data_IF_156261879661
#
_entry.id   IF_156261879661
#
_cell.length_a   1.000
_cell.length_b   1.000
_cell.length_c   1.000
_cell.angle_alpha   90.00
_cell.angle_beta   90.00
_cell.angle_gamma   90.00
#
_symmetry.space_group_name_H-M   'P 1'
#
loop_
_entity.id
_entity.type
_entity.pdbx_description
1 polymer ?
#
# COMPACT_ATOMS: atom_id res chain seq x y z
N UNK A 1 21.31 41.83 -16.51
CA UNK A 1 21.39 41.05 -15.44
C UNK A 1 20.88 39.60 -15.66
N UNK A 2 21.77 38.28 -15.17
CA UNK A 2 20.91 37.10 -15.66
C UNK A 2 20.60 36.90 -14.29
N UNK A 3 18.86 36.97 -14.61
CA UNK A 3 18.43 36.10 -12.99
C UNK A 3 18.77 34.59 -12.68
N UNK A 4 19.32 34.09 -11.48
CA UNK A 4 19.66 33.24 -11.27
C UNK A 4 18.29 32.30 -11.31
N UNK A 5 18.13 31.30 -12.48
CA UNK A 5 17.10 30.66 -12.32
C UNK A 5 17.37 29.65 -11.84
N UNK A 6 16.73 29.65 -10.35
CA UNK A 6 17.00 27.97 -9.98
C UNK A 6 16.63 26.88 -10.42
N UNK A 7 17.50 26.05 -10.89
CA UNK A 7 17.32 25.06 -11.57
C UNK A 7 16.07 24.21 -11.04
N UNK A 8 15.28 23.68 -12.24
CA UNK A 8 13.91 23.18 -11.85
C UNK A 8 14.14 22.19 -10.97
N UNK A 9 13.52 21.25 -10.29
CA UNK A 9 13.48 20.62 -8.90
C UNK A 9 11.99 19.78 -8.62
N UNK A 10 11.73 18.64 -8.08
CA UNK A 10 10.44 18.13 -8.01
C UNK A 10 10.83 17.50 -6.84
N UNK A 11 10.07 17.90 -5.59
CA UNK A 11 9.56 17.61 -4.25
C UNK A 11 8.23 16.80 -4.07
N UNK A 12 8.55 15.47 -4.01
CA UNK A 12 7.92 14.29 -3.50
C UNK A 12 7.49 13.78 -2.49
N UNK A 13 6.16 14.30 -1.17
CA UNK A 13 5.68 14.22 -0.25
C UNK A 13 5.94 12.27 0.15
N UNK A 14 6.00 12.16 0.96
CA UNK A 14 5.33 10.94 0.99
C UNK A 14 4.66 10.43 2.79
N UNK A 15 3.82 9.83 3.16
CA UNK A 15 3.61 9.53 4.15
C UNK A 15 4.02 7.63 4.57
N UNK A 16 4.28 7.65 6.02
CA UNK A 16 4.35 6.26 6.12
C UNK A 16 3.83 5.00 5.73
N UNK A 17 4.69 4.41 5.33
CA UNK A 17 4.49 3.20 4.83
C UNK A 17 3.57 3.11 3.61
N UNK A 18 4.42 3.85 3.08
CA UNK A 18 4.21 4.25 1.50
C UNK A 18 5.79 4.26 1.10
N UNK A 19 6.49 3.50 -0.23
CA UNK A 19 7.48 3.35 -0.60
C UNK A 19 7.54 3.96 -2.63
N UNK A 20 7.73 5.00 -2.57
CA UNK A 20 8.24 5.85 -3.73
C UNK A 20 9.68 5.34 -5.18
N UNK A 21 10.23 4.43 -4.24
CA UNK A 21 11.42 3.97 -4.82
C UNK A 21 10.76 3.69 -6.70
N UNK A 22 10.17 2.79 -6.91
CA UNK A 22 9.73 2.50 -8.22
C UNK A 22 9.87 3.66 -9.25
N UNK A 23 8.99 4.68 -8.32
CA UNK A 23 8.55 5.78 -9.01
C UNK A 23 9.45 6.85 -9.64
N UNK A 24 10.52 7.09 -8.62
CA UNK A 24 11.62 7.70 -8.11
C UNK A 24 12.41 7.13 -8.85
N UNK A 25 12.63 6.22 -9.39
CA UNK A 25 13.99 4.88 -10.46
C UNK A 25 13.47 5.82 -11.33
N UNK A 26 12.26 6.03 -12.12
CA UNK A 26 11.75 5.79 -13.44
C UNK A 26 11.76 7.64 -13.70
N UNK A 27 11.70 8.40 -12.86
CA UNK A 27 12.01 9.56 -12.86
C UNK A 27 13.47 10.03 -13.38
N UNK A 28 14.24 9.67 -12.29
CA UNK A 28 15.76 9.70 -12.27
C UNK A 28 16.39 9.47 -13.69
N UNK A 29 15.41 8.41 -14.40
CA UNK A 29 16.10 7.61 -15.66
C UNK A 29 15.29 8.51 -17.02
N UNK A 30 14.27 9.06 -16.98
CA UNK A 30 13.46 10.39 -17.37
C UNK A 30 14.00 11.43 -17.70
N UNK A 31 14.34 12.27 -16.85
CA UNK A 31 14.54 13.71 -16.11
C UNK A 31 15.92 13.55 -15.59
N UNK A 32 16.84 12.96 -16.18
CA UNK A 32 18.44 13.42 -15.16
C UNK A 32 18.97 14.81 -15.18
N UNK A 33 18.35 15.74 -15.40
CA UNK A 33 18.43 17.16 -15.37
C UNK A 33 17.54 17.36 -14.18
N UNK A 34 16.44 17.18 -13.35
CA UNK A 34 15.69 17.37 -12.50
C UNK A 34 15.58 16.78 -11.14
N UNK A 35 15.88 17.23 -10.61
CA UNK A 35 16.16 16.04 -8.96
C UNK A 35 14.65 15.81 -8.41
N UNK A 36 14.80 14.46 -7.92
CA UNK A 36 13.59 14.76 -7.56
C UNK A 36 14.00 14.25 -5.56
N UNK A 37 13.43 15.05 -4.96
CA UNK A 37 13.36 15.14 -3.27
C UNK A 37 12.43 14.58 -2.50
N UNK A 38 12.63 13.72 -1.91
CA UNK A 38 11.69 12.62 -1.59
C UNK A 38 11.55 13.83 -0.07
N UNK A 39 10.45 13.89 1.01
CA UNK A 39 9.78 14.73 1.57
C UNK A 39 9.00 13.47 2.55
N UNK A 40 9.81 13.48 3.77
CA UNK A 40 8.96 12.26 4.49
C UNK A 40 7.95 13.28 5.03
N UNK A 41 6.47 13.34 5.65
CA UNK A 41 5.58 14.16 6.56
C UNK A 41 5.05 13.10 7.36
N UNK A 42 4.02 13.45 8.13
CA UNK A 42 3.02 12.55 9.00
C UNK A 42 2.08 12.41 8.09
N UNK A 43 1.11 11.73 7.90
CA UNK A 43 -0.24 11.62 7.54
C UNK A 43 -0.83 12.71 7.70
N UNK A 44 -1.52 13.45 8.62
CA UNK A 44 -1.73 14.48 9.33
C UNK A 44 -0.32 15.79 8.52
N UNK A 45 0.32 16.23 8.46
CA UNK A 45 0.67 16.75 7.53
C UNK A 45 0.86 17.06 5.70
N UNK A 46 0.30 16.43 5.47
CA UNK A 46 0.76 15.89 3.79
C UNK A 46 -0.06 16.66 2.92
N UNK A 47 -1.63 16.80 3.56
CA UNK A 47 -2.47 17.87 2.56
C UNK A 47 -1.74 19.38 2.78
N UNK A 48 -1.08 19.61 3.99
CA UNK A 48 -0.97 20.83 4.31
C UNK A 48 0.51 21.42 3.68
N UNK A 49 1.50 20.20 3.80
CA UNK A 49 2.67 20.56 2.49
C UNK A 49 2.06 20.55 1.17
N UNK A 50 0.98 19.94 0.97
CA UNK A 50 0.75 20.75 -0.61
C UNK A 50 0.55 21.98 -0.64
N UNK A 51 -0.63 22.38 0.39
CA UNK A 51 -1.40 23.36 0.18
C UNK A 51 0.00 24.60 0.56
N UNK A 52 0.84 24.56 1.19
CA UNK A 52 2.34 25.32 1.58
C UNK A 52 2.85 25.70 0.58
N UNK A 53 3.11 24.49 -0.10
CA UNK A 53 3.41 24.26 -1.61
C UNK A 53 5.35 23.93 -0.43
N UNK A 54 5.41 23.06 -0.13
CA UNK A 54 6.51 22.11 0.69
C UNK A 54 6.75 21.35 -0.49
N UNK A 55 5.70 20.89 -1.06
CA UNK A 55 5.72 19.73 -2.29
C UNK A 55 5.14 19.56 -3.18
N UNK A 56 5.40 19.56 -4.18
CA UNK A 56 5.05 19.75 -5.71
C UNK A 56 4.09 18.57 -5.46
N UNK A 57 3.91 17.49 -4.85
CA UNK A 57 3.32 16.17 -4.81
C UNK A 57 3.03 15.50 -3.90
N UNK A 58 2.15 14.48 -3.36
CA UNK A 58 2.42 14.34 -2.31
C UNK A 58 1.43 12.70 -2.52
N UNK A 59 2.37 11.45 -1.83
CA UNK A 59 1.69 10.14 -1.78
C UNK A 59 1.41 10.34 -0.36
N UNK A 60 0.19 10.32 -0.48
CA UNK A 60 -1.03 10.29 1.14
C UNK A 60 -2.35 9.52 1.20
N UNK A 61 -3.00 9.03 1.83
CA UNK A 61 -3.56 8.11 1.74
C UNK A 61 -5.16 9.43 1.94
N UNK A 62 -6.27 8.66 1.58
CA UNK A 62 -7.92 9.60 1.35
C UNK A 62 -8.57 9.50 2.26
N UNK A 63 -9.58 9.92 2.66
CA UNK A 63 -9.93 11.41 2.14
C UNK A 63 -8.60 12.28 2.30
N UNK A 64 -8.85 13.25 1.00
CA UNK A 64 -8.37 14.64 1.57
C UNK A 64 -9.13 15.54 0.62
N UNK A 65 -9.41 16.79 0.95
CA UNK A 65 -10.10 17.97 0.43
C UNK A 65 -10.17 17.93 -0.64
N UNK A 66 -10.90 17.54 -1.81
CA UNK A 66 -10.79 18.02 -3.36
C UNK A 66 -11.44 18.97 -4.08
N UNK A 67 -11.18 20.44 -3.24
CA UNK A 67 -11.92 21.68 -3.82
C UNK A 67 -10.72 22.15 -3.65
N UNK A 68 -9.54 21.99 -3.32
CA UNK A 68 -8.15 22.82 -3.67
C UNK A 68 -7.08 21.74 -4.00
N UNK A 69 -7.49 20.56 -3.82
CA UNK A 69 -6.67 18.90 -4.17
C UNK A 69 -6.90 18.67 -5.41
N UNK A 70 -6.10 17.94 -6.45
CA UNK A 70 -6.38 17.01 -7.25
C UNK A 70 -6.09 15.58 -6.77
N UNK A 71 -7.00 14.20 -6.83
CA UNK A 71 -6.14 13.45 -6.32
C UNK A 71 -6.54 11.87 -7.75
N UNK A 72 -5.23 11.52 -7.72
CA UNK A 72 -5.17 9.90 -8.43
C UNK A 72 -5.18 8.68 -7.14
N UNK A 73 -6.38 7.92 -7.40
CA UNK A 73 -6.44 6.98 -6.61
C UNK A 73 -5.27 5.78 -7.45
N UNK A 74 -4.53 5.36 -6.37
CA UNK A 74 -2.97 4.45 -6.94
C UNK A 74 -3.76 3.33 -6.56
N UNK A 75 -3.81 2.51 -5.50
CA UNK A 75 -4.30 1.38 -4.81
C UNK A 75 -5.02 1.15 -3.50
N UNK A 76 -5.76 0.42 -2.87
CA UNK A 76 -6.25 -0.10 -1.49
C UNK A 76 -5.39 -0.47 -0.93
N UNK A 77 -5.05 -0.37 0.05
CA UNK A 77 -3.91 -0.97 1.21
C UNK A 77 -5.15 -2.09 1.83
N UNK A 78 -4.82 -3.36 2.08
CA UNK A 78 -5.14 -4.36 2.98
C UNK A 78 -5.38 -3.92 4.17
N UNK A 79 -6.90 -3.69 5.44
CA UNK A 79 -6.58 -3.69 6.49
C UNK A 79 -6.35 -5.07 7.15
N UNK A 80 -5.37 -4.64 8.44
CA UNK A 80 -4.86 -6.25 9.24
C UNK A 80 -4.95 -5.76 10.35
N UNK A 81 -4.87 -6.32 11.26
CA UNK A 81 -4.93 -6.80 12.54
C UNK A 81 -3.08 -7.07 13.23
N UNK A 82 -2.36 -6.50 13.64
CA UNK A 82 -1.00 -6.57 14.26
C UNK A 82 -1.34 -7.37 15.62
N UNK A 83 -0.33 -8.39 15.73
CA UNK A 83 -1.22 -9.50 16.82
C UNK A 83 0.48 -10.14 17.35
N UNK A 84 0.16 -9.81 18.72
CA UNK A 84 1.56 -10.89 18.86
C UNK A 84 1.50 -12.63 18.38
N UNK A 85 2.99 -13.10 18.22
CA UNK A 85 2.94 -14.50 17.94
C UNK A 85 2.22 -15.32 18.66
N UNK A 86 2.21 -14.95 19.93
CA UNK A 86 1.74 -16.30 20.84
C UNK A 86 -0.20 -16.08 21.13
N UNK A 87 -0.66 -14.63 20.11
CA UNK A 87 -1.77 -14.51 20.35
C UNK A 87 -2.74 -16.06 19.48
N UNK A 88 -3.87 -16.43 20.36
CA UNK A 88 -4.79 -17.45 19.39
C UNK A 88 -4.50 -16.92 18.17
N UNK A 89 -4.95 -15.82 17.92
CA UNK A 89 -5.65 -15.18 16.55
C UNK A 89 -4.16 -15.35 15.19
N UNK A 90 -3.26 -15.76 15.75
CA UNK A 90 -2.10 -16.45 14.89
C UNK A 90 -1.83 -17.65 14.36
N UNK A 91 -2.86 -18.62 14.81
CA UNK A 91 -3.18 -19.85 14.59
C UNK A 91 -4.24 -19.93 13.00
N UNK A 92 -4.55 -18.40 12.90
CA UNK A 92 -5.87 -18.54 11.28
C UNK A 92 -5.41 -17.53 10.53
N UNK A 93 -5.32 -17.72 9.29
CA UNK A 93 -4.80 -17.20 8.60
C UNK A 93 -5.72 -15.05 8.18
N UNK A 94 -6.72 -15.02 8.37
CA UNK A 94 -7.81 -14.06 8.80
C UNK A 94 -8.23 -14.05 10.00
N UNK A 95 -8.41 -13.03 10.45
CA UNK A 95 -9.61 -12.62 11.45
C UNK A 95 -10.74 -11.51 11.12
N UNK A 96 -12.10 -12.09 11.78
CA UNK A 96 -12.74 -10.74 11.60
C UNK A 96 -13.33 -9.67 12.73
N UNK A 97 -13.86 -8.77 12.26
CA UNK A 97 -14.28 -8.31 12.97
C UNK A 97 -15.22 -8.46 14.46
N UNK A 98 -15.81 -9.78 14.08
CA UNK A 98 -16.20 -9.94 15.33
C UNK A 98 -14.90 -10.91 16.03
N UNK A 99 -14.06 -11.33 15.76
CA UNK A 99 -13.36 -12.10 16.10
C UNK A 99 -12.34 -11.38 17.96
N UNK A 100 -12.42 -9.69 17.03
CA UNK A 100 -12.07 -8.14 17.95
C UNK A 100 -12.74 -8.41 18.97
N UNK A 101 -14.37 -8.65 19.38
CA UNK A 101 -14.61 -7.92 20.13
C UNK A 101 -14.78 -7.66 21.43
N UNK A 102 -13.97 -9.13 22.00
CA UNK A 102 -13.58 -9.00 23.26
C UNK A 102 -12.36 -8.90 24.24
N UNK A 103 -11.34 -8.23 22.54
CA UNK A 103 -10.38 -8.33 22.12
C UNK A 103 -9.95 -6.35 22.73
N UNK A 104 -8.48 -6.19 23.69
CA UNK A 104 -8.29 -4.39 23.89
C UNK A 104 -8.21 -4.16 22.56
N UNK A 105 -8.44 -3.41 21.60
CA UNK A 105 -8.10 -2.65 20.47
C UNK A 105 -7.38 -1.04 20.72
N UNK A 106 -6.52 -0.99 20.56
CA UNK A 106 -5.50 0.22 20.04
C UNK A 106 -5.75 0.90 18.95
N UNK A 107 -6.20 2.59 19.35
CA UNK A 107 -6.50 3.76 18.36
C UNK A 107 -5.31 4.58 18.62
N UNK A 108 -4.45 4.47 17.87
CA UNK A 108 -3.30 5.81 18.04
C UNK A 108 -3.73 7.03 17.65
N UNK A 109 -3.24 8.37 18.10
CA UNK A 109 -3.78 9.34 17.64
C UNK A 109 -3.29 9.65 15.89
N UNK A 110 -2.46 9.09 15.12
CA UNK A 110 -1.94 9.41 13.73
C UNK A 110 -2.91 8.41 13.19
N UNK A 111 -3.74 7.73 13.54
CA UNK A 111 -4.76 6.44 12.89
C UNK A 111 -5.15 7.24 11.62
N UNK A 112 -5.10 6.41 10.20
CA UNK A 112 -4.94 6.58 9.36
C UNK A 112 -6.70 5.88 8.68
N UNK A 113 -7.30 5.18 9.44
CA UNK A 113 -8.41 4.30 9.53
C UNK A 113 -9.55 5.24 9.87
N UNK A 114 -10.70 5.30 8.63
CA UNK A 114 -11.60 5.84 9.35
C UNK A 114 -12.66 5.27 9.51
N UNK A 115 -12.94 4.46 11.19
CA UNK A 115 -13.75 3.83 11.50
C UNK A 115 -14.84 4.31 11.81
N UNK A 116 -16.27 4.07 11.00
CA UNK A 116 -17.30 4.19 11.74
C UNK A 116 -17.75 4.22 13.28
N UNK A 117 -17.24 2.79 13.75
CA UNK A 117 -16.74 2.62 14.82
C UNK A 117 -15.89 1.30 15.23
N UNK A 118 -15.04 1.55 15.80
CA UNK A 118 -13.69 0.81 15.90
C UNK A 118 -14.03 -0.49 16.75
N UNK A 119 -13.46 -1.51 16.24
CA UNK A 119 -13.80 -2.99 16.47
C UNK A 119 -13.08 -3.35 18.10
N UNK A 120 -13.79 -3.98 18.84
CA UNK A 120 -13.36 -4.47 20.15
C UNK A 120 -13.37 -3.52 21.12
N UNK A 121 -12.48 -3.62 22.47
CA UNK A 121 -12.93 -2.54 23.58
C UNK A 121 -11.95 -1.67 23.15
N UNK A 122 -12.01 -0.42 23.52
CA UNK A 122 -11.02 0.40 23.57
C UNK A 122 -10.08 0.54 24.82
N UNK A 123 -8.72 0.58 24.68
CA UNK A 123 -8.10 0.78 25.31
C UNK A 123 -8.25 2.41 26.30
N UNK A 124 -8.14 2.06 27.45
CA UNK A 124 -8.24 3.22 28.84
C UNK A 124 -7.19 4.53 28.18
N UNK A 125 -6.35 4.59 27.68
CA UNK A 125 -5.48 5.57 26.65
C UNK A 125 -5.13 5.45 25.29
N UNK A 126 -4.65 6.43 24.15
CA UNK A 126 -4.96 5.81 23.18
C UNK A 126 -3.34 6.73 23.39
N UNK A 127 -2.84 5.52 22.37
CA UNK A 127 -1.01 5.90 21.67
C UNK A 127 -1.24 7.20 21.17
N UNK A 128 -0.44 7.67 21.56
CA UNK A 128 0.21 8.86 20.46
C UNK A 128 0.65 8.63 19.04
N UNK A 129 1.24 7.63 18.98
CA UNK A 129 1.44 7.24 17.23
C UNK A 129 1.11 5.68 17.47
N UNK A 130 1.18 5.17 16.09
CA UNK A 130 1.32 4.17 15.64
C UNK A 130 2.33 3.41 15.92
N UNK A 131 3.73 3.63 15.97
CA UNK A 131 5.15 2.74 16.50
C UNK A 131 4.52 2.36 17.90
N UNK A 132 4.32 4.00 18.89
CA UNK A 132 3.81 3.34 20.04
C UNK A 132 2.91 2.32 20.54
N UNK A 133 1.64 2.28 19.59
CA UNK A 133 0.90 1.29 19.67
C UNK A 133 1.18 -0.05 19.41
N UNK A 134 2.66 0.03 18.56
CA UNK A 134 2.83 -1.18 18.10
C UNK A 134 3.58 -2.03 19.41
N UNK A 135 4.39 -0.79 20.06
CA UNK A 135 5.49 -1.31 21.21
C UNK A 135 4.47 -1.77 22.37
N UNK A 136 3.50 -1.50 22.55
CA UNK A 136 1.87 -2.34 23.47
C UNK A 136 1.75 -3.11 23.03
N UNK A 137 1.26 -3.66 22.23
CA UNK A 137 1.07 -4.59 21.59
C UNK A 137 1.75 -5.74 21.79
N UNK A 138 3.03 -5.41 21.66
CA UNK A 138 4.22 -6.21 21.42
C UNK A 138 4.67 -6.73 23.14
N UNK A 139 4.38 -5.89 23.85
CA UNK A 139 4.01 -5.38 25.47
C UNK A 139 2.92 -6.82 25.94
N UNK A 140 1.91 -6.95 24.71
CA UNK A 140 0.00 -7.64 25.52
C UNK A 140 -0.52 -7.18 25.61
N UNK A 141 -0.88 -5.63 25.48
CA UNK A 141 -1.38 -4.73 25.89
C UNK A 141 -2.82 -4.80 25.02
N UNK A 142 -2.68 -5.30 23.95
CA UNK A 142 -3.99 -5.23 23.42
C UNK A 142 -3.50 -5.40 21.96
N UNK A 143 -3.99 -5.22 20.86
CA UNK A 143 -3.84 -5.31 19.46
C UNK A 143 -4.60 -4.23 18.52
N UNK A 144 -4.23 -4.13 17.44
CA UNK A 144 -4.01 -2.71 16.41
C UNK A 144 -3.98 -3.11 15.30
N UNK A 145 -5.17 -2.16 14.93
CA UNK A 145 -5.39 -2.25 13.44
C UNK A 145 -4.63 -1.52 12.52
N UNK A 146 -4.30 -1.66 11.53
CA UNK A 146 -3.74 -0.45 10.32
C UNK A 146 -3.79 -1.24 9.27
N UNK A 147 -3.64 -0.29 8.24
CA UNK A 147 -2.89 -0.81 6.45
C UNK A 147 -1.29 -1.57 6.74
N UNK A 148 -1.59 -2.31 5.55
CA UNK A 148 -0.55 -3.42 6.03
C UNK A 148 0.59 -3.03 5.97
N UNK A 149 1.02 -1.96 4.90
CA UNK A 149 2.00 -0.97 4.71
C UNK A 149 3.13 -0.61 6.07
N UNK A 150 1.75 -0.22 7.28
CA UNK A 150 2.03 0.25 8.34
C UNK A 150 2.77 -0.90 9.13
N UNK A 151 1.74 -1.94 9.19
CA UNK A 151 2.08 -3.46 9.82
C UNK A 151 4.01 -4.01 9.56
N UNK A 152 4.03 -3.75 8.00
CA UNK A 152 5.17 -3.95 7.51
C UNK A 152 6.33 -2.73 8.23
N UNK A 153 5.81 -1.46 7.70
CA UNK A 153 7.33 -0.77 7.89
C UNK A 153 7.49 -0.71 9.93
N UNK A 154 6.32 -1.09 10.20
CA UNK A 154 6.68 -1.12 12.01
C UNK A 154 7.16 -2.33 12.66
N UNK A 155 7.34 -3.53 11.61
CA UNK A 155 7.51 -4.89 11.41
C UNK A 155 8.86 -5.47 12.66
N UNK A 156 8.31 -6.20 13.75
CA UNK A 156 9.73 -6.64 14.52
C UNK A 156 9.21 -8.32 14.56
N UNK A 157 9.78 -9.12 15.05
CA UNK A 157 10.51 -10.38 15.57
C UNK A 157 9.47 -11.05 15.78
N UNK A 158 8.26 -10.19 16.92
CA UNK A 158 7.86 -11.04 17.96
C UNK A 158 5.81 -11.08 17.48
N UNK A 159 5.54 -9.92 16.79
CA UNK A 159 4.93 -9.66 16.05
C UNK A 159 4.26 -10.17 14.33
N UNK A 160 3.23 -10.33 14.54
CA UNK A 160 2.75 -10.66 13.09
C UNK A 160 1.49 -10.24 13.19
N UNK A 161 0.75 -10.42 11.81
CA UNK A 161 -0.51 -9.67 11.11
C UNK A 161 -1.58 -11.09 10.24
N UNK A 162 -2.50 -10.65 10.77
CA UNK A 162 -3.65 -10.84 9.99
C UNK A 162 -4.46 -9.94 9.28
N UNK A 163 -4.96 -10.39 7.93
CA UNK A 163 -5.62 -9.44 7.49
C UNK A 163 -6.74 -9.26 7.71
N UNK A 164 -8.09 -8.67 7.99
CA UNK A 164 -9.43 -8.17 8.86
C UNK A 164 -10.10 -8.37 8.01
N UNK A 165 -11.40 -9.04 8.12
CA UNK A 165 -12.16 -9.43 7.06
C UNK A 165 -14.01 -8.35 8.02
N UNK A 166 -14.68 -8.07 7.30
CA UNK A 166 -16.23 -7.65 7.56
C UNK A 166 -16.44 -9.19 7.75
N UNK A 167 -17.44 -9.04 8.74
CA UNK A 167 -18.29 -10.18 9.23
C UNK A 167 -19.40 -10.44 8.26
N UNK A 168 -19.26 -11.90 8.00
CA UNK A 168 -19.99 -12.87 7.32
C UNK A 168 -21.02 -12.11 7.37
N UNK A 169 -21.75 -11.06 6.34
CA UNK A 169 -23.62 -10.79 6.45
C UNK A 169 -24.02 -12.28 5.19
N UNK A 170 -24.44 -13.28 6.47
CA UNK A 170 -25.08 -14.37 5.27
C UNK A 170 -26.49 -13.50 4.65
N UNK A 171 -26.62 -13.71 3.95
CA UNK A 171 -27.57 -12.55 3.53
C UNK A 171 -28.85 -13.29 4.04
N UNK A 172 -29.88 -12.43 4.60
CA UNK A 172 -30.61 -12.03 5.47
C UNK A 172 -32.03 -11.99 4.43
N UNK A 173 -32.64 -13.16 4.20
CA UNK A 173 -33.93 -12.65 3.75
C UNK A 173 -34.73 -11.96 3.66
N UNK A 174 -34.50 -10.95 5.04
CA UNK A 174 -34.72 -9.19 4.94
C UNK A 174 -34.26 -8.56 3.36
N UNK A 175 -34.61 -8.02 2.84
CA UNK A 175 -34.34 -7.49 1.68
C UNK A 175 -33.45 -6.25 1.68
N UNK A 176 -32.44 -5.34 0.65
CA UNK A 176 -31.58 -4.36 0.75
C UNK A 176 -31.85 -3.30 1.33
N UNK A 177 -32.66 -3.30 2.18
CA UNK A 177 -33.15 -1.97 2.96
C UNK A 177 -32.79 -1.95 4.49
N UNK A 178 -32.44 -3.34 5.04
CA UNK A 178 -31.94 -3.65 6.66
C UNK A 178 -30.59 -3.93 6.59
N UNK A 179 -29.68 -3.72 5.58
CA UNK A 179 -28.10 -3.98 5.61
C UNK A 179 -27.51 -2.95 6.53
N UNK A 180 -28.08 -2.01 6.99
CA UNK A 180 -27.34 -1.37 7.70
C UNK A 180 -27.35 -1.10 8.98
N UNK A 181 -25.49 -1.27 9.58
CA UNK A 181 -25.23 -1.01 10.66
C UNK A 181 -24.43 -1.97 11.13
N UNK A 182 -24.08 -3.21 10.56
CA UNK A 182 -22.63 -3.79 10.66
C UNK A 182 -21.16 -2.95 10.54
N UNK A 183 -20.48 -3.52 11.44
CA UNK A 183 -19.09 -2.46 11.25
C UNK A 183 -18.16 -2.56 10.32
N UNK A 184 -17.90 -2.21 8.82
CA UNK A 184 -17.20 -2.56 7.88
C UNK A 184 -16.16 -2.21 8.22
N UNK A 185 -15.20 -3.03 7.80
CA UNK A 185 -13.66 -2.73 7.90
C UNK A 185 -13.15 -1.76 6.18
N UNK A 186 -12.98 -0.60 7.21
CA UNK A 186 -12.36 0.64 6.07
C UNK A 186 -11.09 -0.03 5.37
N UNK A 187 -11.42 0.60 4.16
CA UNK A 187 -10.26 0.41 3.37
C UNK A 187 -9.34 1.55 3.49
N UNK A 188 -7.76 1.46 3.49
CA UNK A 188 -6.94 2.56 3.45
C UNK A 188 -6.89 3.42 1.69
N UNK A 189 -7.24 3.83 1.05
CA UNK A 189 -6.81 4.18 -0.22
C UNK A 189 -5.51 5.48 -0.35
N UNK A 190 -4.64 4.87 -1.06
CA UNK A 190 -3.43 5.58 -1.31
C UNK A 190 -3.21 6.08 -2.58
N UNK A 191 -3.45 7.61 -3.04
CA UNK A 191 -3.49 8.54 -3.79
C UNK A 191 -2.29 9.13 -3.94
N UNK A 192 -2.07 9.49 -5.19
CA UNK A 192 -1.03 10.25 -5.86
C UNK A 192 -1.81 11.93 -5.43
N UNK A 193 -1.67 12.71 -4.69
CA UNK A 193 -2.12 14.36 -4.86
C UNK A 193 -1.34 15.46 -4.78
N UNK A 194 -1.86 16.20 -5.59
CA UNK A 194 -0.94 17.93 -6.05
C UNK A 194 -2.28 18.86 -5.56
N UNK A 195 -1.41 20.21 -5.43
CA UNK A 195 -2.51 21.20 -6.16
C UNK A 195 -3.16 21.23 -7.50
N UNK A 196 -4.52 21.89 -7.14
CA UNK A 196 -5.56 21.69 -8.72
C UNK A 196 -4.50 23.10 -9.30
N UNK A 197 -4.37 24.55 -8.61
CA UNK A 197 -4.01 25.39 -9.47
C UNK A 197 -2.59 25.08 -9.91
N UNK A 198 -1.86 24.14 -9.46
CA UNK A 198 -0.59 23.96 -9.75
C UNK A 198 -0.07 22.83 -10.39
N UNK A 199 -0.93 22.19 -11.17
CA UNK A 199 -0.34 21.46 -12.38
C UNK A 199 0.42 21.37 -13.74
N UNK A 200 1.54 21.79 -12.59
CA UNK A 200 2.76 22.00 -13.95
C UNK A 200 3.04 21.24 -14.46
N UNK A 201 4.22 20.98 -15.80
CA UNK A 201 4.53 20.01 -16.34
C UNK A 201 5.22 18.72 -15.81
N UNK A 202 5.98 19.46 -15.09
CA UNK A 202 6.79 18.46 -13.92
C UNK A 202 5.41 17.39 -13.19
N UNK A 203 4.62 17.66 -12.59
CA UNK A 203 3.51 17.08 -12.13
C UNK A 203 3.09 16.05 -12.87
N UNK A 204 2.70 16.95 -14.29
CA UNK A 204 2.07 16.16 -15.12
C UNK A 204 2.84 14.90 -15.66
N UNK A 205 4.15 15.02 -15.66
CA UNK A 205 5.08 13.71 -16.04
C UNK A 205 5.23 12.66 -14.83
N UNK A 206 5.04 13.43 -13.56
CA UNK A 206 5.02 12.50 -12.78
C UNK A 206 3.94 11.42 -12.44
N UNK A 207 2.78 12.28 -12.63
CA UNK A 207 1.50 11.51 -12.89
C UNK A 207 1.87 10.51 -14.44
N UNK A 208 2.31 10.52 -15.15
CA UNK A 208 2.67 9.89 -16.43
C UNK A 208 2.97 8.44 -15.93
N UNK A 209 4.69 8.85 -15.41
CA UNK A 209 5.39 7.73 -14.55
C UNK A 209 4.25 7.06 -13.42
N UNK A 210 3.45 7.54 -12.91
CA UNK A 210 2.83 6.68 -12.07
C UNK A 210 1.49 5.76 -12.39
N UNK A 211 1.22 6.57 -13.28
CA UNK A 211 0.21 5.44 -14.42
C UNK A 211 0.81 4.32 -15.36
N UNK A 212 2.16 4.11 -15.35
CA UNK A 212 2.96 3.88 -16.53
C UNK A 212 3.19 3.85 -17.64
N UNK A 213 2.83 5.40 -17.92
CA UNK A 213 3.13 5.35 -19.61
C UNK A 213 4.92 5.38 -19.68
N UNK A 214 5.10 4.67 -20.97
CA UNK A 214 6.16 4.95 -21.11
C UNK A 214 6.82 6.29 -22.06
N UNK A 215 8.04 6.21 -22.05
CA UNK A 215 8.92 7.68 -22.52
C UNK A 215 8.66 7.77 -23.89
N UNK A 216 7.91 7.02 -25.16
CA UNK A 216 7.51 6.39 -26.26
C UNK A 216 6.10 7.38 -26.29
N UNK A 217 5.15 7.90 -25.40
CA UNK A 217 3.84 7.99 -25.22
C UNK A 217 4.13 9.89 -25.72
N UNK A 218 4.55 10.38 -26.60
CA UNK A 218 4.44 11.79 -26.66
C UNK A 218 2.76 11.93 -27.45
N UNK A 219 2.88 12.22 -26.39
CA UNK A 219 1.37 13.79 -26.86
C UNK A 219 2.47 14.56 -27.76
N UNK A 220 2.31 14.65 -28.84
CA UNK A 220 3.09 14.98 -29.97
C UNK A 220 2.74 16.63 -29.60
N UNK A 221 3.78 17.43 -29.68
CA UNK A 221 3.75 19.03 -29.54
C UNK A 221 2.40 19.19 -30.85
N UNK A 222 1.08 20.35 -30.10
CA UNK A 222 0.17 20.40 -31.33
C UNK A 222 1.01 21.35 -31.99
N UNK A 223 1.45 21.08 -33.16
CA UNK A 223 1.96 21.95 -34.01
C UNK A 223 0.44 22.74 -34.92
N UNK A 224 0.30 23.75 -34.79
CA UNK A 224 -0.50 24.55 -35.14
C UNK A 224 -1.24 24.34 -36.37
N UNK A 225 -2.10 24.02 -36.71
CA UNK A 225 -2.63 23.81 -38.26
C UNK A 225 -2.59 25.33 -38.95
N UNK A 226 -1.34 25.07 -39.77
CA UNK A 226 -1.84 26.58 -40.48
C UNK A 226 -2.27 26.49 -41.89
N UNK A 227 -3.46 27.39 -41.60
CA UNK A 227 -4.35 26.96 -42.34
C UNK A 227 -3.81 27.36 -43.76
N UNK A 228 -4.63 26.35 -44.92
CA UNK A 228 -4.24 26.34 -46.00
C UNK A 228 -5.91 26.65 -46.30
N UNK A 229 -5.33 28.20 -47.28
CA UNK A 229 -6.45 28.92 -48.14
C UNK A 229 -7.01 28.16 -49.21
N UNK A 230 -8.15 28.51 -49.26
CA UNK A 230 -9.44 27.85 -50.47
C UNK A 230 -8.85 28.42 -52.17
N UNK A 231 -8.56 27.36 -52.54
CA UNK A 231 -9.28 27.42 -54.14
C UNK A 231 -9.62 26.60 -54.85
N UNK A 232 -11.10 27.15 -55.00
CA UNK A 232 -12.22 26.07 -55.86
C UNK A 232 -12.43 25.80 -57.25
N UNK A 233 -12.66 24.70 -57.41
CA UNK A 233 -13.45 25.00 -58.82
C UNK A 233 -14.48 23.46 -58.76
N UNK A 234 -15.65 23.49 -58.84
CA UNK A 234 -16.92 22.83 -59.83
C UNK A 234 -16.11 22.03 -60.81
N UNK A 235 -16.76 21.14 -61.29
CA UNK A 235 -18.12 20.77 -62.06
C UNK A 235 -18.14 19.65 -61.74
N UNK A 236 -19.64 18.76 -62.32
CA UNK A 236 -20.44 17.56 -62.39
C UNK A 236 -19.62 16.11 -63.18
N UNK A 237 -19.96 15.08 -62.75
CA UNK A 237 -21.79 14.32 -63.20
C UNK A 237 -21.27 13.20 -63.73
N UNK A 238 -21.72 12.32 -63.12
CA UNK A 238 -23.33 11.23 -63.80
C UNK A 238 -22.35 10.31 -64.68
N UNK A 239 -23.57 8.94 -64.43
CA UNK A 239 -23.15 7.85 -65.17
C UNK A 239 -22.52 6.23 -64.69
N UNK A 240 -23.75 6.10 -64.17
CA UNK A 240 -23.96 4.56 -64.17
C UNK A 240 -23.44 3.40 -65.71
N UNK A 241 -22.76 2.39 -65.42
CA UNK A 241 -23.26 1.11 -66.55
C UNK A 241 -21.98 0.27 -66.17
N UNK A 242 -22.60 -0.95 -65.31
CA UNK A 242 -23.20 -2.21 -65.39
C UNK A 242 -22.42 -2.88 -66.48
N UNK A 243 -22.18 -4.45 -66.13
CA UNK A 243 -21.83 -5.75 -67.03
C UNK A 243 -20.43 -6.28 -67.10
N UNK A 244 -20.49 -7.69 -67.36
CA UNK A 244 -21.23 -8.40 -66.99
C UNK A 244 -19.98 -9.54 -66.54
N UNK A 245 -20.22 -10.67 -66.37
CA UNK A 245 -20.54 -12.65 -65.92
C UNK A 245 -19.13 -13.06 -66.10
N UNK A 246 -18.57 -14.04 -65.51
CA UNK A 246 -18.60 -15.61 -65.97
C UNK A 246 -17.59 -15.94 -66.40
N UNK A 247 -16.68 -17.13 -66.18
CA UNK A 247 -16.71 -18.05 -65.28
C UNK A 247 -16.36 -19.12 -65.43
N UNK A 248 -16.27 -20.34 -64.34
CA UNK A 248 -15.82 -21.58 -64.46
C UNK A 248 -14.23 -21.47 -64.02
N UNK A 249 -13.98 -22.60 -62.69
CA UNK A 249 -13.75 -23.65 -62.54
C UNK A 249 -13.28 -25.06 -63.67
N UNK A 250 -12.06 -25.36 -62.85
CA UNK A 250 -12.55 -26.48 -61.97
C UNK A 250 -11.09 -27.54 -62.28
N UNK A 251 -11.13 -28.33 -60.64
CA UNK A 251 -10.50 -29.62 -60.71
C UNK A 251 -9.24 -29.22 -59.71
N UNK A 252 -8.77 -29.75 -58.91
CA UNK A 252 -9.14 -31.23 -58.36
C UNK A 252 -8.62 -32.20 -57.79
N UNK A 253 -8.30 -32.68 -56.89
CA UNK A 253 -8.02 -33.73 -56.12
C UNK A 253 -6.58 -33.63 -55.36
N UNK A 254 -6.67 -33.72 -53.96
CA UNK A 254 -6.71 -34.75 -52.73
C UNK A 254 -5.75 -35.57 -52.84
N UNK A 255 -5.18 -35.97 -51.32
CA UNK A 255 -4.66 -37.40 -50.45
C UNK A 255 -3.35 -36.64 -49.89
N UNK A 256 -3.71 -37.10 -48.61
CA UNK A 256 -4.38 -37.79 -47.39
C UNK A 256 -2.66 -38.42 -47.30
N UNK A 257 -2.85 -38.73 -45.22
CA UNK A 257 -2.39 -39.70 -44.73
C UNK A 257 -0.47 -39.38 -44.38
N UNK A 258 -0.22 -39.64 -43.37
CA UNK A 258 -0.95 -40.13 -41.99
C UNK A 258 0.29 -40.80 -41.05
N UNK A 259 0.14 -40.34 -39.19
CA UNK A 259 0.31 -41.40 -38.55
C UNK A 259 1.50 -41.82 -38.40
N UNK A 260 2.09 -41.39 -37.01
CA UNK A 260 2.56 -42.38 -35.96
C UNK A 260 3.94 -43.17 -35.71
N UNK A 261 4.64 -42.57 -34.62
CA UNK A 261 4.68 -43.94 -33.56
C UNK A 261 6.54 -43.42 -33.31
N UNK A 262 6.26 -43.31 -31.77
CA UNK A 262 7.80 -44.29 -31.31
C UNK A 262 8.84 -43.53 -30.26
N UNK A 263 8.58 -43.59 -29.17
CA UNK A 263 9.74 -43.98 -28.22
C UNK A 263 10.50 -45.28 -28.33
N UNK A 264 11.73 -45.70 -27.94
CA UNK A 264 11.40 -45.75 -26.37
C UNK A 264 12.88 -45.18 -25.63
N UNK A 265 13.12 -45.69 -24.19
CA UNK A 265 14.05 -45.95 -23.55
C UNK A 265 15.37 -46.69 -23.80
N UNK A 266 16.36 -46.18 -23.31
CA UNK A 266 16.89 -47.06 -21.81
C UNK A 266 18.90 -46.26 -22.37
N UNK A 267 19.11 -46.48 -20.69
CA UNK A 267 20.20 -46.67 -20.26
C UNK A 267 21.32 -45.90 -19.58
N UNK A 268 21.92 -46.08 -18.60
CA UNK A 268 22.67 -46.90 -18.00
C UNK A 268 23.03 -46.71 -16.52
N UNK A 269 22.78 -46.89 -15.44
CA UNK A 269 23.61 -46.84 -13.92
C UNK A 269 25.09 -47.36 -13.98
N UNK A 270 25.84 -46.07 -12.97
CA UNK A 270 26.82 -46.44 -12.39
C UNK A 270 26.71 -45.70 -11.01
N UNK A 271 26.90 -45.95 -9.90
CA UNK A 271 27.45 -47.01 -8.75
C UNK A 271 28.49 -46.24 -8.33
N UNK A 272 28.32 -46.47 -6.90
CA UNK A 272 29.05 -45.98 -5.85
C UNK A 272 28.39 -45.44 -4.37
N UNK A 273 28.26 -46.99 -3.57
CA UNK A 273 28.16 -46.96 -2.31
C UNK A 273 29.21 -46.87 -1.43
N UNK A 274 28.87 -46.88 0.30
CA UNK A 274 29.21 -46.72 1.48
C UNK A 274 29.25 -46.11 1.88
N UNK A 275 29.31 -45.47 3.21
CA UNK A 275 28.72 -45.94 4.20
C UNK A 275 28.88 -45.70 5.74
N UNK A 276 28.41 -45.62 7.08
CA UNK A 276 28.54 -45.95 8.07
C UNK A 276 28.30 -44.92 8.73
N UNK A 277 28.60 -44.57 10.16
CA UNK A 277 27.45 -45.34 11.09
C UNK A 277 27.53 -43.99 12.51
N UNK A 278 26.61 -43.71 12.91
CA UNK A 278 26.08 -43.59 14.40
C UNK A 278 27.86 -43.13 15.61
N UNK A 279 27.22 -42.53 16.58
CA UNK A 279 27.05 -42.81 17.71
C UNK A 279 27.16 -41.28 19.08
N UNK A 280 26.28 -41.23 19.91
CA UNK A 280 26.47 -40.76 21.31
C UNK A 280 25.97 -39.46 21.55
N UNK A 281 25.42 -39.49 22.92
CA UNK A 281 25.09 -39.62 23.71
C UNK A 281 25.97 -38.76 24.65
N UNK A 282 25.62 -38.20 25.93
CA UNK A 282 25.81 -37.44 26.72
C UNK A 282 24.99 -36.14 27.45
N UNK A 283 24.90 -36.28 28.76
CA UNK A 283 24.16 -35.53 29.56
C UNK A 283 24.33 -34.94 31.01
N UNK A 284 24.12 -33.81 31.12
CA UNK A 284 24.86 -33.41 32.25
C UNK A 284 23.83 -31.88 32.78
N UNK A 285 22.98 -31.21 33.07
CA UNK A 285 22.84 -31.21 34.35
C UNK A 285 23.81 -30.11 35.22
N UNK A 286 22.69 -29.14 35.84
CA UNK A 286 22.70 -29.00 37.18
C UNK A 286 24.00 -27.35 37.82
N UNK A 287 23.02 -26.72 38.22
CA UNK A 287 23.59 -26.28 39.49
C UNK A 287 23.78 -24.78 39.73
N UNK A 288 22.85 -23.67 39.66
CA UNK A 288 22.58 -22.96 40.68
C UNK A 288 23.47 -21.42 41.37
N UNK A 289 23.56 -20.69 41.78
CA UNK A 289 23.86 -19.49 42.69
C UNK A 289 22.98 -18.33 42.75
N UNK A 290 22.27 -17.83 43.69
CA UNK A 290 21.60 -16.56 44.16
C UNK A 290 21.68 -16.42 45.83
N UNK A 291 22.50 -15.93 46.35
CA UNK A 291 22.39 -14.07 46.25
C UNK A 291 21.08 -14.19 47.98
N UNK A 292 21.73 -14.21 49.06
CA UNK A 292 22.00 -12.49 49.73
C UNK A 292 20.98 -12.11 49.94
N UNK A 293 20.06 -11.99 50.76
CA UNK A 293 19.15 -10.78 51.45
C UNK A 293 19.81 -10.21 52.49
N UNK A 294 20.08 -9.04 52.28
CA UNK A 294 20.32 -8.24 53.59
C UNK A 294 19.21 -6.99 53.80
N UNK A 295 19.04 -6.69 54.89
CA UNK A 295 18.18 -6.67 55.52
C UNK A 295 17.97 -4.82 55.47
N UNK A 296 16.60 -4.28 55.02
CA UNK A 296 16.22 -2.81 54.69
C UNK A 296 16.15 -2.08 55.81
N UNK A 297 17.15 -0.70 56.31
CA UNK A 297 17.04 0.11 57.13
C UNK A 297 15.49 0.70 57.15
N UNK A 298 15.42 1.29 58.62
CA UNK A 298 13.59 1.71 58.88
C UNK A 298 13.81 3.28 58.86
N UNK A 299 12.77 3.70 59.31
CA UNK A 299 12.26 4.88 59.92
C UNK A 299 13.00 6.32 59.65
N UNK A 300 11.43 6.70 59.21
CA UNK A 300 11.96 8.84 59.23
C UNK A 300 10.71 9.58 58.67
N UNK A 301 9.70 9.36 59.13
CA UNK A 301 8.83 10.37 60.01
C UNK A 301 8.45 11.70 59.10
N UNK A 302 7.26 11.56 59.35
CA UNK A 302 6.02 13.05 59.18
C UNK A 302 6.63 14.22 59.67
N UNK A 303 6.65 15.40 58.79
CA UNK A 303 6.34 16.80 59.13
C UNK A 303 5.03 17.35 58.31
N UNK A 304 3.77 17.40 58.73
CA UNK A 304 2.63 18.29 58.23
C UNK A 304 2.91 20.06 58.46
N UNK A 305 2.86 20.44 57.39
CA UNK A 305 2.99 21.68 57.01
C UNK A 305 1.27 22.14 57.64
N UNK A 306 1.40 23.44 58.35
CA UNK A 306 -0.28 23.62 58.83
C UNK A 306 -0.21 25.47 58.15
N UNK A 307 -1.76 25.64 57.53
CA UNK A 307 -1.70 26.69 56.80
C UNK A 307 -1.90 27.89 57.76
N UNK A 308 -1.19 28.86 57.84
CA UNK A 308 -1.74 30.04 58.24
C UNK A 308 -2.30 31.36 57.44
N UNK A 309 -4.29 31.21 57.87
CA UNK A 309 -5.01 31.98 57.35
C UNK A 309 -5.23 33.17 58.04
N UNK A 310 -4.88 34.55 57.29
CA UNK A 310 -5.64 35.57 58.45
C UNK A 310 -7.33 35.34 57.40
N UNK A 311 -8.02 35.84 58.42
CA UNK A 311 -8.12 36.26 59.94
C UNK A 311 -9.45 35.31 60.67
#
# INVERSE_FOLDING_TARGET
MTGSEVPPSFRLAYVPGMTPTKWVRIWNERLAGVPLTLVAVTAAEAADALRHGDADAALLRLPVDRADLSAIPLYTETTVVVIPKDHVGAAVEELSVADLADEIVLHPLDDTLEWERPPGRPAFERPATTADAVELVAAGVGLLVVPQSLARLYHRKDLTYRPLTAPDEEPSAAGPESALSGPSVPGSRVALSWPEARTTDLVEEFIGIVRGRTVNSTRGPKKAPVAQEAAGRSTRGGGAARGASAGGSKGGGTRSGGTKGGGPRSGARSGGAKGGARTGGGTGAGGGRSAKGAKGSGKGTAKRGRPGRAS
#
